data_IF_934357124636
#
_entry.id   IF_934357124636
#
_cell.length_a   1.000
_cell.length_b   1.000
_cell.length_c   1.000
_cell.angle_alpha   90.00
_cell.angle_beta   90.00
_cell.angle_gamma   90.00
#
_symmetry.space_group_name_H-M   'P 1'
#
loop_
_entity.id
_entity.type
_entity.pdbx_description
1 polymer ?
#
# COMPACT_ATOMS: atom_id res chain seq x y z
N UNK A 1 -35.66 -32.00 -6.09
CA UNK A 1 -34.94 -30.90 -6.61
C UNK A 1 -33.43 -31.13 -6.68
N UNK A 2 -32.70 -31.08 -7.42
CA UNK A 2 -31.21 -31.86 -7.94
C UNK A 2 -30.22 -30.98 -6.47
N UNK A 3 -29.19 -31.97 -5.77
CA UNK A 3 -28.16 -31.24 -5.59
C UNK A 3 -27.36 -30.63 -6.27
N UNK A 4 -27.38 -30.15 -7.74
CA UNK A 4 -26.84 -29.21 -8.75
C UNK A 4 -27.55 -27.75 -8.02
N UNK A 5 -28.38 -27.70 -8.18
CA UNK A 5 -29.33 -26.45 -7.36
C UNK A 5 -28.91 -26.00 -6.32
N UNK A 6 -28.80 -26.64 -5.70
CA UNK A 6 -27.96 -26.23 -3.95
C UNK A 6 -26.32 -26.04 -4.32
N UNK A 7 -25.92 -26.18 -4.83
CA UNK A 7 -24.24 -26.22 -5.48
C UNK A 7 -23.96 -24.83 -6.31
N UNK A 8 -24.65 -24.54 -7.02
CA UNK A 8 -25.12 -23.15 -7.94
C UNK A 8 -24.70 -22.31 -7.27
N UNK A 9 -25.40 -21.87 -5.50
CA UNK A 9 -25.15 -20.97 -4.90
C UNK A 9 -23.74 -20.67 -3.97
N UNK A 10 -22.96 -22.30 -3.86
CA UNK A 10 -21.78 -21.97 -3.62
C UNK A 10 -20.74 -21.22 -4.83
N UNK A 11 -20.88 -21.19 -5.92
CA UNK A 11 -20.15 -20.37 -6.61
C UNK A 11 -19.76 -19.44 -7.02
N UNK A 12 -20.55 -18.50 -6.40
CA UNK A 12 -20.59 -17.34 -6.65
C UNK A 12 -19.38 -16.80 -5.10
N UNK A 13 -19.72 -17.59 -4.46
CA UNK A 13 -19.13 -17.28 -3.09
C UNK A 13 -17.09 -17.25 -2.64
N UNK A 14 -17.23 -19.05 -3.63
CA UNK A 14 -15.68 -19.53 -3.81
C UNK A 14 -14.75 -18.88 -4.90
N UNK A 15 -15.52 -18.15 -5.72
CA UNK A 15 -14.89 -17.52 -6.86
C UNK A 15 -14.64 -16.15 -6.88
N UNK A 16 -15.39 -15.61 -5.77
CA UNK A 16 -15.13 -14.14 -5.37
C UNK A 16 -13.86 -14.89 -4.14
N UNK A 17 -13.76 -15.74 -3.00
CA UNK A 17 -12.69 -16.13 -2.22
C UNK A 17 -11.30 -15.86 -2.98
N UNK A 18 -11.84 -16.71 -3.86
CA UNK A 18 -10.31 -16.74 -5.30
C UNK A 18 -9.91 -15.72 -5.53
N UNK A 19 -10.81 -14.24 -6.24
CA UNK A 19 -10.68 -13.48 -6.51
C UNK A 19 -10.04 -12.69 -5.47
N UNK A 20 -10.63 -12.29 -4.13
CA UNK A 20 -10.06 -11.69 -2.98
C UNK A 20 -8.62 -12.07 -2.79
N UNK A 21 -8.33 -13.73 -2.47
CA UNK A 21 -7.12 -13.87 -2.68
C UNK A 21 -6.07 -13.16 -3.45
N UNK A 22 -6.37 -13.64 -4.53
CA UNK A 22 -5.73 -12.78 -6.13
C UNK A 22 -5.31 -11.59 -5.60
N UNK A 23 -6.11 -10.66 -5.39
CA UNK A 23 -6.04 -9.56 -5.63
C UNK A 23 -5.60 -8.72 -4.13
N UNK A 24 -5.45 -9.52 -3.12
CA UNK A 24 -4.94 -9.40 -1.63
C UNK A 24 -3.42 -9.67 -1.99
N UNK A 25 -2.97 -10.92 -2.51
CA UNK A 25 -1.70 -11.11 -2.79
C UNK A 25 -1.23 -10.10 -3.73
N UNK A 26 -1.56 -9.92 -5.08
CA UNK A 26 -1.43 -8.98 -6.04
C UNK A 26 -0.42 -7.38 -5.37
N UNK A 27 -2.03 -6.63 -4.64
CA UNK A 27 -1.45 -5.72 -4.10
C UNK A 27 -0.48 -5.65 -2.96
N UNK A 28 -0.70 -6.68 -2.20
CA UNK A 28 0.41 -6.43 -1.33
C UNK A 28 2.12 -7.05 -1.48
N UNK A 29 2.45 -7.73 -3.06
CA UNK A 29 3.31 -7.73 -3.52
C UNK A 29 3.60 -6.47 -4.14
N UNK A 30 2.79 -5.41 -4.79
CA UNK A 30 3.03 -4.18 -5.24
C UNK A 30 3.24 -3.13 -4.87
N UNK A 31 2.51 -3.24 -3.05
CA UNK A 31 2.62 -2.30 -1.99
C UNK A 31 3.76 -2.53 -1.37
N UNK A 32 4.36 -3.76 -0.65
CA UNK A 32 5.46 -4.03 -0.91
C UNK A 32 7.00 -3.56 -1.38
N UNK A 33 6.75 -3.35 -2.82
CA UNK A 33 7.87 -3.18 -4.01
C UNK A 33 7.79 -1.60 -4.15
N UNK A 34 6.41 -1.12 -3.70
CA UNK A 34 6.69 1.09 -3.70
C UNK A 34 7.15 1.22 -2.28
N UNK A 35 6.75 0.33 -1.54
CA UNK A 35 7.63 0.56 0.31
C UNK A 35 8.90 0.88 0.05
N UNK A 36 9.56 -0.89 -0.45
CA UNK A 36 10.78 -0.49 -0.76
C UNK A 36 11.38 0.27 -1.53
N UNK A 37 10.80 0.92 -2.52
CA UNK A 37 11.45 1.90 -3.14
C UNK A 37 11.44 3.15 -2.19
N UNK A 38 10.06 3.53 -1.93
CA UNK A 38 10.28 4.41 -1.00
C UNK A 38 11.15 4.97 -0.17
N UNK A 39 11.53 3.68 0.90
CA UNK A 39 12.90 3.78 1.64
C UNK A 39 13.84 3.59 1.23
N UNK A 40 14.39 3.37 0.07
CA UNK A 40 15.56 3.33 -0.52
C UNK A 40 15.80 5.02 -0.60
N UNK A 41 14.43 5.57 -1.70
CA UNK A 41 14.59 6.57 -1.89
C UNK A 41 14.82 8.36 -0.61
N UNK A 42 14.10 7.34 0.21
CA UNK A 42 14.62 8.34 1.65
C UNK A 42 15.71 8.15 2.49
N UNK A 43 16.20 7.21 2.26
CA UNK A 43 17.47 6.73 2.19
C UNK A 43 18.42 7.98 1.93
N UNK A 44 18.77 7.67 0.52
CA UNK A 44 19.33 8.53 -0.47
C UNK A 44 19.04 10.54 -0.16
N UNK A 45 17.79 10.80 0.34
CA UNK A 45 17.20 12.29 0.20
C UNK A 45 18.09 12.84 1.68
N UNK A 46 18.46 11.68 2.31
CA UNK A 46 18.62 12.22 3.90
C UNK A 46 20.28 12.34 3.85
N UNK A 47 20.73 11.10 2.65
CA UNK A 47 22.34 11.57 2.49
C UNK A 47 22.77 12.40 1.78
N UNK A 48 21.73 13.16 0.61
CA UNK A 48 22.27 14.38 0.09
C UNK A 48 21.46 15.39 0.91
N UNK A 49 20.54 15.43 1.19
CA UNK A 49 20.32 16.79 2.63
C UNK A 49 21.82 16.90 3.21
N UNK A 50 22.08 15.68 3.87
CA UNK A 50 23.59 16.04 4.61
C UNK A 50 24.26 16.44 4.21
N UNK A 51 24.95 15.72 2.88
CA UNK A 51 25.39 16.65 1.90
C UNK A 51 25.60 18.07 1.69
N UNK A 52 24.67 18.34 1.33
CA UNK A 52 24.27 19.98 0.81
C UNK A 52 24.49 20.62 2.18
N UNK A 53 23.89 19.91 3.64
CA UNK A 53 24.26 20.46 4.65
C UNK A 53 25.63 21.38 5.18
N UNK A 54 26.35 19.90 4.80
CA UNK A 54 28.15 20.17 4.70
C UNK A 54 28.90 21.27 3.95
N UNK A 55 28.17 20.60 2.48
CA UNK A 55 28.98 21.87 1.81
C UNK A 55 28.54 23.27 2.37
N UNK A 56 27.46 23.73 2.41
CA UNK A 56 27.09 25.12 2.85
C UNK A 56 28.15 25.73 4.25
N UNK A 57 28.58 24.71 4.84
CA UNK A 57 29.04 24.94 6.28
C UNK A 57 30.92 25.04 5.52
N UNK A 58 31.25 23.97 4.70
CA UNK A 58 32.26 24.39 4.07
C UNK A 58 32.74 25.59 3.24
N UNK A 59 31.65 26.20 2.63
CA UNK A 59 31.27 27.38 1.95
C UNK A 59 31.54 28.65 2.60
N UNK A 60 30.89 28.55 3.80
CA UNK A 60 30.74 29.35 4.92
C UNK A 60 32.15 29.46 5.53
N UNK A 61 32.95 28.62 6.19
CA UNK A 61 33.99 28.70 6.49
C UNK A 61 35.33 29.08 5.72
N UNK A 62 35.26 28.80 4.57
CA UNK A 62 36.55 29.07 3.01
C UNK A 62 36.16 30.10 2.77
N UNK A 63 35.73 31.07 2.91
CA UNK A 63 35.55 32.56 2.83
C UNK A 63 35.95 32.99 1.60
N UNK A 64 35.66 33.03 0.54
CA UNK A 64 35.28 33.45 -0.61
C UNK A 64 36.85 33.81 -1.22
N UNK A 65 37.87 32.59 -1.06
CA UNK A 65 38.68 32.41 -1.99
C UNK A 65 39.09 31.27 -3.03
N UNK A 66 39.30 31.96 -3.97
CA UNK A 66 39.02 31.61 -5.34
C UNK A 66 38.95 29.88 -5.19
N UNK A 67 39.32 29.02 -4.62
CA UNK A 67 39.44 27.75 -4.77
C UNK A 67 38.03 27.10 -4.73
N UNK A 68 36.94 27.63 -4.57
CA UNK A 68 35.27 27.34 -4.28
C UNK A 68 34.99 27.30 -5.56
N UNK A 69 35.10 27.76 -6.29
CA UNK A 69 34.74 27.68 -8.20
C UNK A 69 34.18 26.24 -8.53
N UNK A 70 35.52 25.25 -7.91
CA UNK A 70 35.26 23.97 -8.40
C UNK A 70 34.06 23.28 -8.30
N UNK A 71 33.71 24.14 -6.75
CA UNK A 71 32.62 23.21 -6.27
C UNK A 71 31.41 23.32 -6.37
N UNK A 72 30.86 24.16 -6.94
CA UNK A 72 29.82 24.92 -7.55
C UNK A 72 29.34 23.65 -8.43
N UNK A 73 30.17 23.31 -8.81
CA UNK A 73 29.33 22.30 -10.05
C UNK A 73 28.71 21.05 -9.03
N UNK A 74 29.80 20.40 -8.54
CA UNK A 74 29.03 19.41 -7.31
C UNK A 74 27.96 20.07 -7.04
N UNK A 75 28.04 21.16 -6.36
CA UNK A 75 27.05 21.46 -5.46
C UNK A 75 25.78 21.91 -6.16
N UNK A 76 25.92 22.21 -7.91
CA UNK A 76 24.36 21.90 -8.28
C UNK A 76 23.76 20.92 -8.98
N UNK A 77 24.78 19.83 -9.19
CA UNK A 77 24.76 18.51 -9.04
C UNK A 77 24.06 17.66 -8.11
N UNK A 78 24.05 17.95 -7.17
CA UNK A 78 23.79 17.46 -6.08
C UNK A 78 22.27 18.39 -5.53
N UNK A 79 22.14 19.64 -5.90
CA UNK A 79 20.66 20.26 -5.68
C UNK A 79 20.19 19.49 -6.64
N UNK A 80 20.33 19.52 -7.93
CA UNK A 80 19.65 19.26 -8.75
C UNK A 80 19.00 17.61 -8.74
N UNK A 81 20.19 16.47 -7.91
CA UNK A 81 19.64 15.51 -7.34
C UNK A 81 18.72 15.01 -6.05
N UNK A 82 19.15 16.37 -5.43
CA UNK A 82 18.30 16.60 -4.23
C UNK A 82 16.53 16.38 -4.46
N UNK A 83 16.61 17.43 -5.93
CA UNK A 83 14.73 18.18 -6.65
C UNK A 83 14.14 16.52 -7.20
N UNK A 84 15.59 15.72 -7.41
CA UNK A 84 15.00 14.50 -8.19
C UNK A 84 14.23 13.45 -7.29
N UNK A 85 15.19 13.28 -6.50
CA UNK A 85 14.96 12.73 -5.48
C UNK A 85 13.68 13.01 -4.54
N UNK A 86 13.40 14.07 -4.68
CA UNK A 86 12.29 14.50 -4.09
C UNK A 86 10.74 14.65 -4.94
N UNK A 87 10.81 14.83 -5.85
CA UNK A 87 10.05 14.74 -6.75
C UNK A 87 9.19 13.49 -6.44
N UNK A 88 10.66 12.11 -7.13
CA UNK A 88 10.60 10.53 -6.96
C UNK A 88 9.59 10.22 -5.31
N UNK A 89 10.52 10.67 -4.28
CA UNK A 89 9.59 10.83 -3.16
C UNK A 89 8.07 10.89 -2.67
N UNK A 90 7.96 11.61 -3.83
CA UNK A 90 6.34 12.30 -3.18
C UNK A 90 5.27 11.38 -4.46
N UNK A 91 6.25 11.66 -5.60
CA UNK A 91 5.56 10.35 -6.69
C UNK A 91 4.89 8.58 -5.83
N UNK A 92 6.24 8.73 -5.12
CA UNK A 92 6.31 7.21 -4.62
C UNK A 92 5.06 6.85 -3.79
N UNK A 93 5.10 7.54 -2.73
CA UNK A 93 4.24 8.03 -1.36
C UNK A 93 2.83 8.28 -1.89
N UNK A 94 2.62 8.96 -3.54
CA UNK A 94 0.83 9.20 -3.51
C UNK A 94 0.85 7.68 -4.16
N UNK A 95 1.62 6.77 -5.04
CA UNK A 95 1.45 6.01 -5.73
C UNK A 95 1.25 4.85 -4.21
N UNK A 96 2.03 4.65 -2.93
CA UNK A 96 1.41 3.80 -2.36
C UNK A 96 0.27 4.13 -1.84
N UNK A 97 -0.48 5.55 -1.25
CA UNK A 97 -1.29 5.38 -0.75
C UNK A 97 -3.12 5.25 -1.87
N UNK A 98 -2.56 5.58 -3.44
CA UNK A 98 -3.66 5.19 -4.04
C UNK A 98 -3.78 3.60 -3.87
N UNK A 99 -2.99 2.95 -3.76
CA UNK A 99 -2.73 1.06 -3.86
C UNK A 99 -3.05 0.97 -2.81
N UNK A 100 -3.32 1.09 -1.45
CA UNK A 100 -3.68 1.19 -0.45
C UNK A 100 -5.14 1.71 -0.31
N UNK A 101 -5.54 2.61 -1.00
CA UNK A 101 -7.09 3.37 -1.13
C UNK A 101 -7.62 1.74 -2.14
N UNK A 102 -6.78 1.55 -3.07
CA UNK A 102 -7.39 0.44 -3.96
C UNK A 102 -7.92 -0.87 -3.33
N UNK A 103 -7.21 -1.11 -2.39
CA UNK A 103 -6.87 -2.77 -1.48
C UNK A 103 -8.28 -2.43 -0.75
N UNK A 104 -8.53 -1.57 -0.36
CA UNK A 104 -9.60 -1.21 0.66
C UNK A 104 -10.96 -0.96 0.58
N UNK A 105 -10.95 -0.50 -1.00
CA UNK A 105 -11.86 -0.63 -1.72
C UNK A 105 -12.77 -2.00 -2.16
N UNK A 106 -11.41 -3.16 -2.45
CA UNK A 106 -11.99 -4.45 -2.69
C UNK A 106 -12.15 -4.73 -1.15
N UNK A 107 -11.89 -4.65 -0.44
CA UNK A 107 -11.96 -5.78 1.16
C UNK A 107 -13.60 -5.11 1.08
N UNK A 108 -13.71 -3.50 1.01
CA UNK A 108 -15.17 -3.38 1.34
C UNK A 108 -16.10 -4.42 0.86
N UNK A 109 -16.01 -4.61 -0.60
CA UNK A 109 -16.47 -5.53 -1.44
C UNK A 109 -16.77 -6.83 -0.58
N UNK A 110 -15.25 -7.53 0.03
CA UNK A 110 -15.62 -8.66 0.27
C UNK A 110 -16.64 -8.98 1.57
N UNK A 111 -16.34 -7.94 2.47
CA UNK A 111 -17.53 -7.70 3.45
C UNK A 111 -19.04 -7.71 2.87
N UNK A 112 -19.19 -6.93 1.95
CA UNK A 112 -20.78 -6.80 1.54
C UNK A 112 -21.19 -8.35 0.84
N UNK A 113 -19.83 -9.04 0.15
CA UNK A 113 -20.25 -10.38 -0.18
C UNK A 113 -20.55 -11.31 0.47
N UNK A 114 -19.55 -11.31 1.98
CA UNK A 114 -19.89 -12.17 2.79
C UNK A 114 -21.49 -12.07 3.56
N UNK A 115 -21.61 -10.76 4.14
CA UNK A 115 -22.98 -10.47 4.22
C UNK A 115 -23.91 -11.04 3.52
N UNK A 116 -24.01 -10.96 2.14
CA UNK A 116 -25.16 -11.51 1.34
C UNK A 116 -24.90 -12.96 0.94
N UNK A 117 -23.54 -13.64 1.28
CA UNK A 117 -23.60 -15.04 1.10
C UNK A 117 -24.28 -15.56 2.67
N UNK A 118 -24.11 -15.00 4.05
CA UNK A 118 -24.80 -15.48 5.33
C UNK A 118 -26.85 -15.43 5.17
N UNK A 119 -27.00 -14.11 4.32
CA UNK A 119 -28.16 -14.45 3.48
C UNK A 119 -28.75 -15.27 3.03
N UNK A 120 -28.10 -15.92 2.09
CA UNK A 120 -27.80 -17.36 1.22
C UNK A 120 -27.65 -18.40 2.52
N UNK A 121 -27.10 -18.46 2.62
CA UNK A 121 -26.72 -19.75 3.66
C UNK A 121 -28.08 -19.93 4.69
N UNK A 122 -28.56 -19.26 5.22
CA UNK A 122 -29.75 -19.20 5.66
C UNK A 122 -31.33 -19.34 5.33
N UNK A 123 -31.29 -18.93 3.71
CA UNK A 123 -32.42 -19.55 3.28
C UNK A 123 -31.95 -20.58 2.58
N UNK A 124 -30.67 -21.46 2.47
CA UNK A 124 -30.16 -22.68 2.55
C UNK A 124 -30.89 -23.80 3.45
N UNK A 125 -30.72 -25.34 2.59
CA UNK A 125 -31.34 -26.10 3.82
C UNK A 125 -30.28 -26.26 4.79
N UNK A 126 -30.91 -26.90 6.14
CA UNK A 126 -29.93 -27.29 7.25
C UNK A 126 -28.61 -27.81 7.05
N UNK A 127 -28.39 -28.91 6.07
CA UNK A 127 -27.15 -29.44 5.73
C UNK A 127 -25.99 -28.99 5.36
N UNK A 128 -26.17 -27.44 4.54
CA UNK A 128 -25.20 -26.93 4.16
C UNK A 128 -24.89 -25.26 4.79
N UNK A 129 -25.95 -24.94 5.65
CA UNK A 129 -26.09 -23.75 6.03
C UNK A 129 -24.60 -23.42 7.10
N UNK A 130 -24.46 -24.09 8.17
CA UNK A 130 -23.34 -24.31 9.12
C UNK A 130 -22.04 -23.71 8.90
N UNK A 131 -21.88 -24.61 7.08
CA UNK A 131 -20.48 -24.60 6.62
C UNK A 131 -20.69 -22.83 5.97
N UNK A 132 -21.45 -22.58 5.12
CA UNK A 132 -21.43 -21.64 4.40
C UNK A 132 -21.45 -20.19 5.62
N UNK A 133 -21.88 -19.99 6.47
CA UNK A 133 -21.42 -19.40 7.57
C UNK A 133 -20.03 -19.23 8.24
N UNK A 134 -20.09 -20.11 8.27
CA UNK A 134 -18.36 -20.54 8.75
C UNK A 134 -17.28 -19.89 8.18
N UNK A 135 -17.62 -20.03 6.61
CA UNK A 135 -16.62 -19.37 5.37
C UNK A 135 -17.02 -17.90 5.77
N UNK A 136 -18.18 -17.45 5.26
CA UNK A 136 -18.32 -16.10 5.28
C UNK A 136 -17.76 -15.02 6.76
N UNK A 137 -17.79 -15.81 7.72
CA UNK A 137 -17.72 -15.24 9.19
C UNK A 137 -16.07 -15.23 9.17
N UNK A 138 -15.06 -15.94 8.43
CA UNK A 138 -13.73 -16.07 8.30
C UNK A 138 -13.03 -15.00 7.51
N UNK A 139 -13.83 -14.86 6.23
CA UNK A 139 -13.85 -13.77 5.07
C UNK A 139 -13.74 -12.98 5.58
N UNK A 140 -15.06 -12.48 6.26
CA UNK A 140 -15.23 -11.02 6.90
C UNK A 140 -14.27 -10.67 7.97
N UNK A 141 -13.85 -11.86 8.94
CA UNK A 141 -12.52 -11.32 9.79
C UNK A 141 -11.35 -11.03 9.62
N UNK A 142 -10.74 -11.88 8.27
CA UNK A 142 -9.38 -11.39 7.60
C UNK A 142 -9.91 -10.42 6.57
N UNK A 143 -11.17 -10.04 6.10
CA UNK A 143 -10.88 -8.61 5.37
C UNK A 143 -11.12 -7.33 6.20
N UNK A 144 -11.67 -7.77 7.49
CA UNK A 144 -11.30 -6.43 8.73
C UNK A 144 -10.24 -6.00 9.16
N UNK A 145 -9.08 -7.69 9.26
CA UNK A 145 -7.68 -7.59 10.19
C UNK A 145 -7.21 -6.73 8.90
N UNK A 146 -7.01 -6.92 7.69
CA UNK A 146 -6.26 -6.67 6.62
C UNK A 146 -6.56 -5.20 6.03
N UNK A 147 -7.68 -4.71 6.39
CA UNK A 147 -8.59 -3.12 6.53
C UNK A 147 -7.84 -2.29 7.32
N UNK A 148 -7.57 -2.67 8.93
CA UNK A 148 -7.01 -2.51 9.95
C UNK A 148 -5.31 -1.92 9.61
N UNK A 149 -4.78 -2.77 8.86
CA UNK A 149 -3.21 -2.56 8.74
C UNK A 149 -3.41 -1.61 7.64
N UNK A 150 -4.38 -1.45 7.00
CA UNK A 150 -4.10 -0.43 5.56
C UNK A 150 -4.84 0.30 6.31
N UNK A 151 -4.90 0.79 7.50
CA UNK A 151 -5.59 2.50 8.15
C UNK A 151 -4.64 2.89 8.90
N UNK A 152 -3.84 1.92 9.55
CA UNK A 152 -2.73 1.93 10.35
C UNK A 152 -1.63 2.67 9.37
N UNK A 153 -1.40 2.23 8.19
CA UNK A 153 -0.34 2.08 7.07
C UNK A 153 -0.52 3.48 6.03
N UNK A 154 -1.90 3.55 5.58
CA UNK A 154 -2.41 5.64 5.12
C UNK A 154 -2.08 6.20 6.50
N UNK A 155 -2.41 6.67 7.78
CA UNK A 155 -2.38 7.44 8.70
C UNK A 155 -0.93 7.44 8.68
N UNK A 156 -0.10 6.48 8.71
CA UNK A 156 1.64 6.80 8.64
C UNK A 156 2.02 7.72 7.26
N UNK A 157 1.70 6.70 6.49
CA UNK A 157 1.86 7.63 4.88
C UNK A 157 1.69 9.17 5.25
N UNK A 158 0.18 9.67 5.88
CA UNK A 158 0.29 10.96 5.60
C UNK A 158 0.87 11.77 6.55
N UNK A 159 1.48 11.07 7.69
CA UNK A 159 2.21 11.70 8.44
C UNK A 159 3.90 12.24 8.08
N UNK A 160 3.85 11.40 7.19
CA UNK A 160 5.12 11.35 5.89
C UNK A 160 4.99 12.97 5.06
N UNK A 161 3.85 13.31 4.54
CA UNK A 161 3.43 14.23 3.73
C UNK A 161 3.70 15.69 3.99
N UNK A 162 3.79 15.62 5.62
CA UNK A 162 3.72 17.05 6.75
C UNK A 162 5.02 17.08 7.34
#
# INVERSE_FOLDING_TARGET
>A
MRAGESAAGFKPLTDFIDQLAKVTISSSQKINSIAAKLSKTSSNKVRVDSAITHFEKAYRISGYQGQILCLNDIYNEIQDNQNQLQTAYVNELASLSNELEMLSLELRTAIILATLSRVEASQAGSLYQDSLINVADNVESSALSIKALIYESQKLAQGLET
#
